data_IF_395956431084
#
_entry.id   IF_395956431084
#
_cell.length_a   1.000
_cell.length_b   1.000
_cell.length_c   1.000
_cell.angle_alpha   90.00
_cell.angle_beta   90.00
_cell.angle_gamma   90.00
#
_symmetry.space_group_name_H-M   'P 1'
#
loop_
_entity.id
_entity.type
_entity.pdbx_description
1 polymer ?
#
# COMPACT_ATOMS: atom_id res chain seq x y z
N UNK A 1 11.51 3.29 -10.71
CA UNK A 1 10.64 3.45 -11.00
C UNK A 1 9.62 2.38 -11.71
N UNK A 2 10.12 1.50 -12.96
CA UNK A 2 9.19 0.46 -13.23
C UNK A 2 8.67 -0.40 -12.16
N UNK A 3 9.33 -1.03 -11.80
CA UNK A 3 9.32 -2.35 -10.42
C UNK A 3 8.58 -1.63 -9.46
N UNK A 4 8.98 -0.56 -8.64
CA UNK A 4 7.94 0.29 -7.94
C UNK A 4 6.85 0.28 -8.25
N UNK A 5 6.25 0.87 -9.25
CA UNK A 5 5.06 0.80 -9.59
C UNK A 5 4.12 0.04 -9.50
N UNK A 6 4.18 -1.43 -10.18
CA UNK A 6 4.41 -2.65 -10.52
C UNK A 6 3.76 -3.44 -8.48
N UNK A 7 4.92 -3.14 -8.03
CA UNK A 7 4.48 -3.53 -6.59
C UNK A 7 3.23 -2.80 -5.85
N UNK A 8 3.69 -1.10 -5.75
CA UNK A 8 2.70 -0.05 -5.72
C UNK A 8 1.18 -0.57 -5.43
N UNK A 9 0.52 -0.93 -7.30
CA UNK A 9 -0.42 -1.94 -7.59
C UNK A 9 -0.39 -2.55 -5.93
N UNK A 10 0.02 -3.63 -6.51
CA UNK A 10 -0.19 -4.38 -5.52
C UNK A 10 -0.17 -4.63 -4.56
N UNK A 11 0.47 -3.59 -3.69
CA UNK A 11 0.45 -3.65 -2.18
C UNK A 11 -0.95 -2.64 -2.25
N UNK A 12 -1.53 -1.55 -3.38
CA UNK A 12 -2.53 -0.89 -2.77
C UNK A 12 -3.69 -1.87 -3.17
N UNK A 13 -3.65 -2.83 -3.58
CA UNK A 13 -4.46 -4.30 -3.47
C UNK A 13 -5.01 -4.68 -2.43
N UNK A 14 -4.05 -5.14 -1.84
CA UNK A 14 -4.00 -6.14 -1.11
C UNK A 14 -3.75 -4.80 0.66
N UNK A 15 -3.62 -4.05 0.39
CA UNK A 15 -3.86 -2.97 1.76
C UNK A 15 -5.18 -2.12 1.66
N UNK A 16 -5.58 -1.46 0.78
CA UNK A 16 -7.02 -1.01 0.27
C UNK A 16 -8.20 -2.08 -0.43
N UNK A 17 -7.79 -2.81 -1.04
CA UNK A 17 -8.79 -3.46 -1.80
C UNK A 17 -9.35 -2.69 -3.11
N UNK A 18 -8.66 -1.82 -3.09
CA UNK A 18 -8.31 -0.85 -4.18
C UNK A 18 -7.31 0.02 -5.00
N UNK A 19 -7.52 0.10 -6.13
CA UNK A 19 -6.51 1.18 -6.24
C UNK A 19 -7.00 2.78 -6.41
N UNK A 20 -6.02 3.47 -5.27
CA UNK A 20 -5.72 4.83 -4.83
C UNK A 20 -6.11 5.52 -6.54
N UNK A 21 -6.98 6.66 -6.35
CA UNK A 21 -7.48 7.53 -7.59
C UNK A 21 -6.02 8.21 -7.92
N UNK A 22 -5.42 8.54 -6.57
CA UNK A 22 -4.24 9.85 -6.10
C UNK A 22 -2.92 8.72 -6.33
N UNK A 23 -3.01 7.62 -6.94
CA UNK A 23 -1.49 6.67 -6.65
C UNK A 23 -0.35 7.52 -7.22
N UNK A 24 -0.17 8.44 -8.18
CA UNK A 24 0.77 9.49 -8.42
C UNK A 24 0.84 10.90 -8.62
N UNK A 25 0.95 11.50 -7.48
CA UNK A 25 0.84 12.51 -7.34
C UNK A 25 0.67 13.53 -8.77
N UNK A 26 -0.17 15.10 -8.85
CA UNK A 26 -0.35 15.87 -10.12
C UNK A 26 0.90 16.03 -10.70
N UNK A 27 2.19 16.28 -9.67
CA UNK A 27 3.74 16.46 -10.07
C UNK A 27 4.44 15.61 -10.76
N UNK A 28 3.37 14.79 -10.92
CA UNK A 28 4.28 13.26 -11.54
C UNK A 28 4.65 14.06 -13.27
N UNK A 29 5.87 14.26 -13.83
CA UNK A 29 6.06 13.79 -14.97
C UNK A 29 5.20 13.26 -15.70
N UNK A 30 5.06 14.03 -17.58
CA UNK A 30 4.12 13.10 -18.55
C UNK A 30 4.95 12.37 -18.92
N UNK A 31 5.98 12.09 -19.37
CA UNK A 31 6.69 11.20 -19.50
C UNK A 31 6.72 10.24 -19.17
N UNK A 32 6.83 10.11 -17.35
CA UNK A 32 7.00 8.71 -16.71
C UNK A 32 5.23 8.31 -16.37
N UNK A 33 4.39 9.23 -16.93
CA UNK A 33 3.22 8.50 -17.11
C UNK A 33 2.89 7.88 -18.27
N UNK A 34 2.91 8.21 -19.14
CA UNK A 34 3.30 7.43 -20.71
C UNK A 34 4.12 5.94 -20.56
N UNK A 35 4.78 6.15 -20.04
CA UNK A 35 5.60 4.58 -20.11
C UNK A 35 4.72 3.45 -18.82
N UNK A 36 4.70 4.90 -17.67
CA UNK A 36 4.06 3.35 -16.49
C UNK A 36 2.89 2.87 -17.05
N UNK A 37 1.93 3.59 -18.25
CA UNK A 37 0.82 2.71 -18.20
C UNK A 37 0.94 1.40 -19.33
N UNK A 38 2.05 1.67 -19.94
CA UNK A 38 2.58 0.70 -21.18
C UNK A 38 3.29 -0.39 -20.22
N UNK A 39 3.95 -0.19 -19.30
CA UNK A 39 4.55 -1.52 -18.62
C UNK A 39 4.04 -2.00 -17.81
N UNK A 40 2.72 -1.34 -16.92
CA UNK A 40 2.02 -1.67 -15.71
C UNK A 40 0.73 -2.24 -16.34
N UNK A 41 0.24 -2.20 -17.20
CA UNK A 41 -0.66 -3.07 -18.25
C UNK A 41 -0.66 -4.27 -17.60
N UNK A 42 -0.53 -5.08 -16.72
CA UNK A 42 -0.82 -6.91 -16.60
C UNK A 42 -1.15 -6.15 -15.05
N UNK A 43 -0.63 -5.37 -14.48
CA UNK A 43 -0.73 -4.98 -13.08
C UNK A 43 -2.16 -4.27 -12.88
N UNK A 44 -2.60 -3.17 -13.82
CA UNK A 44 -3.73 -2.57 -13.82
C UNK A 44 -4.75 -3.39 -14.85
N UNK A 45 -4.25 -4.31 -15.71
CA UNK A 45 -5.78 -5.47 -15.50
C UNK A 45 -6.26 -5.92 -14.51
N UNK A 46 -5.18 -6.71 -13.52
CA UNK A 46 -5.20 -7.19 -12.31
C UNK A 46 -6.16 -6.55 -11.42
N UNK A 47 -5.98 -4.80 -11.45
CA UNK A 47 -6.41 -4.14 -10.67
C UNK A 47 -7.89 -3.76 -11.24
N UNK A 48 -8.31 -3.55 -12.13
CA UNK A 48 -9.53 -4.01 -12.89
C UNK A 48 -10.31 -4.98 -12.51
N UNK A 49 -9.76 -6.53 -12.68
CA UNK A 49 -10.35 -7.67 -12.37
C UNK A 49 -10.63 -7.90 -10.89
N UNK A 50 -9.97 -7.23 -10.07
CA UNK A 50 -9.44 -7.22 -8.68
C UNK A 50 -11.55 -6.18 -8.51
N UNK A 51 -11.33 -5.04 -8.76
CA UNK A 51 -12.60 -4.37 -8.58
C UNK A 51 -14.06 -4.81 -8.94
N UNK A 52 -13.80 -6.08 -9.79
CA UNK A 52 -15.32 -6.60 -10.12
C UNK A 52 -15.43 -7.60 -9.22
N UNK A 53 -14.38 -7.83 -8.10
CA UNK A 53 -14.95 -8.86 -6.99
C UNK A 53 -15.12 -10.53 -7.65
N UNK A 54 -14.88 -10.62 -8.81
CA UNK A 54 -14.86 -11.89 -9.59
C UNK A 54 -13.40 -12.94 -9.67
N UNK A 55 -13.36 -13.95 -8.10
CA UNK A 55 -12.35 -14.98 -8.01
C UNK A 55 -11.58 -15.17 -9.42
N UNK A 56 -13.08 -15.67 -10.06
CA UNK A 56 -13.22 -16.92 -11.19
C UNK A 56 -12.16 -16.11 -12.67
N UNK A 57 -12.59 -14.69 -12.42
CA UNK A 57 -12.01 -14.03 -13.55
C UNK A 57 -10.43 -13.53 -12.69
N UNK A 58 -10.06 -13.23 -11.96
CA UNK A 58 -8.91 -13.05 -11.47
C UNK A 58 -7.96 -14.32 -11.55
N UNK A 59 -8.29 -15.50 -10.98
CA UNK A 59 -7.76 -16.68 -11.29
C UNK A 59 -7.14 -17.47 -12.61
N UNK A 60 -8.08 -16.74 -13.81
CA UNK A 60 -7.88 -17.09 -14.90
C UNK A 60 -6.88 -16.13 -15.59
N UNK A 61 -6.97 -14.71 -15.38
CA UNK A 61 -5.92 -13.82 -15.78
C UNK A 61 -4.66 -14.00 -14.78
N UNK A 62 -4.47 -14.40 -13.66
CA UNK A 62 -3.32 -14.97 -12.94
C UNK A 62 -2.97 -15.84 -13.67
N UNK A 63 -3.66 -16.91 -14.05
CA UNK A 63 -2.83 -18.36 -14.78
C UNK A 63 -2.36 -17.72 -16.57
N UNK A 64 -3.28 -16.98 -17.10
CA UNK A 64 -2.96 -16.72 -18.52
C UNK A 64 -1.49 -15.32 -18.49
N UNK A 65 -1.15 -14.74 -17.05
CA UNK A 65 -0.19 -13.97 -17.26
C UNK A 65 0.77 -14.67 -15.99
N UNK A 66 0.94 -15.41 -15.71
CA UNK A 66 1.63 -16.00 -14.33
C UNK A 66 3.16 -15.83 -15.06
N UNK A 67 3.59 -15.95 -15.85
CA UNK A 67 5.21 -16.01 -16.63
C UNK A 67 5.90 -14.55 -16.13
N UNK A 68 4.27 -13.55 -16.54
CA UNK A 68 5.27 -12.33 -15.98
C UNK A 68 5.25 -11.73 -14.58
N UNK A 69 4.07 -12.14 -13.81
CA UNK A 69 4.25 -12.23 -12.60
C UNK A 69 5.45 -12.63 -11.93
N UNK A 70 5.77 -14.29 -12.11
CA UNK A 70 7.34 -15.28 -11.81
C UNK A 70 8.13 -14.16 -12.35
N UNK A 71 8.35 -13.29 -13.29
CA UNK A 71 9.65 -12.66 -13.98
C UNK A 71 9.84 -11.75 -13.53
N UNK A 72 8.94 -10.89 -12.96
CA UNK A 72 9.01 -9.71 -11.96
C UNK A 72 9.01 -10.16 -10.58
N UNK A 73 9.04 -11.54 -10.10
CA UNK A 73 9.18 -11.64 -9.11
C UNK A 73 7.88 -11.23 -8.09
N UNK A 74 6.75 -10.91 -8.48
CA UNK A 74 5.46 -10.48 -7.81
C UNK A 74 4.57 -11.45 -8.18
N UNK A 75 5.01 -12.70 -8.01
CA UNK A 75 4.05 -13.97 -8.06
C UNK A 75 4.14 -14.36 -6.36
N UNK A 76 2.71 -14.45 -5.76
CA UNK A 76 2.98 -14.69 -3.92
C UNK A 76 2.47 -16.28 -3.82
N UNK A 77 1.93 -16.40 -2.57
CA UNK A 77 1.66 -17.96 -1.98
C UNK A 77 1.27 -19.06 -3.27
N UNK A 78 2.59 -19.44 -3.12
CA UNK A 78 2.88 -21.10 -4.04
C UNK A 78 2.06 -22.13 -3.77
N UNK A 79 1.98 -22.37 -2.25
CA UNK A 79 1.57 -23.39 -1.78
C UNK A 79 0.23 -22.90 -0.26
N UNK A 80 -0.36 -24.42 -0.22
CA UNK A 80 -1.20 -23.88 0.78
C UNK A 80 -0.57 -24.17 2.27
N UNK A 81 0.44 -24.54 2.18
CA UNK A 81 1.25 -24.62 3.29
C UNK A 81 1.93 -23.49 3.67
N UNK A 82 2.28 -22.07 2.42
CA UNK A 82 2.66 -21.57 2.59
C UNK A 82 1.58 -20.28 3.35
N UNK A 83 0.51 -20.59 2.57
CA UNK A 83 -0.82 -19.79 3.02
C UNK A 83 -1.16 -20.13 4.64
N UNK A 84 -0.95 -21.07 5.08
CA UNK A 84 -1.71 -21.52 6.47
C UNK A 84 -0.11 -21.13 7.16
N UNK A 85 1.22 -20.87 6.69
CA UNK A 85 2.22 -20.15 7.83
C UNK A 85 1.71 -18.71 8.13
N UNK A 86 1.62 -18.65 6.45
CA UNK A 86 1.17 -16.83 6.15
C UNK A 86 -0.01 -16.09 7.05
N UNK A 87 -0.86 -16.89 7.36
CA UNK A 87 -2.41 -16.77 7.39
C UNK A 87 -2.05 -16.98 9.73
N UNK A 88 -0.81 -18.14 9.82
CA UNK A 88 -0.64 -18.10 11.06
C UNK A 88 0.11 -16.62 12.06
N UNK A 89 1.17 -15.93 10.89
CA UNK A 89 1.47 -15.14 11.21
C UNK A 89 1.14 -13.86 11.34
N UNK A 90 0.27 -13.22 10.56
CA UNK A 90 -0.89 -12.13 10.17
C UNK A 90 -1.71 -12.62 11.81
N UNK A 91 -2.24 -13.25 12.32
CA UNK A 91 -2.73 -13.73 13.97
C UNK A 91 -1.87 -13.39 14.51
N UNK A 92 -0.47 -14.06 14.61
CA UNK A 92 0.61 -13.69 15.62
C UNK A 92 0.60 -11.97 15.48
N UNK A 93 1.03 -11.09 14.31
CA UNK A 93 0.96 -9.57 14.19
C UNK A 93 -0.30 -8.98 14.76
N UNK A 94 -1.36 -10.05 14.88
CA UNK A 94 -2.34 -9.12 15.50
C UNK A 94 -3.13 -8.50 14.07
N UNK A 95 -2.94 -8.56 12.85
CA UNK A 95 -3.56 -7.85 11.73
C UNK A 95 -4.52 -8.30 11.46
N UNK A 96 -5.02 -10.17 11.54
CA UNK A 96 -5.91 -10.36 12.20
C UNK A 96 -6.40 -11.33 12.98
N UNK A 97 -8.10 -10.92 13.18
CA UNK A 97 -8.48 -11.65 14.27
C UNK A 97 -9.22 -12.92 14.36
N UNK A 98 -8.36 -14.25 13.79
CA UNK A 98 -8.91 -15.34 13.07
C UNK A 98 -8.15 -16.59 14.00
N UNK A 99 -8.97 -18.01 13.70
CA UNK A 99 -8.47 -18.87 14.41
C UNK A 99 -8.50 -20.22 13.15
N UNK A 100 -7.55 -20.70 13.23
CA UNK A 100 -7.75 -21.99 11.94
C UNK A 100 -7.81 -22.60 12.86
N UNK A 101 -8.82 -24.17 11.90
CA UNK A 101 -9.03 -25.08 12.48
C UNK A 101 -8.25 -25.97 11.69
N UNK A 102 -7.08 -26.54 11.92
CA UNK A 102 -6.25 -27.92 11.09
C UNK A 102 -7.15 -29.00 10.82
N UNK A 103 -7.96 -29.38 11.51
CA UNK A 103 -8.66 -30.81 11.33
C UNK A 103 -9.36 -30.35 10.14
N UNK A 104 -10.25 -29.31 9.71
CA UNK A 104 -10.91 -29.25 8.68
C UNK A 104 -10.45 -28.23 7.48
N UNK A 105 -9.27 -27.74 8.13
CA UNK A 105 -8.75 -27.09 6.39
C UNK A 105 -9.46 -25.09 6.83
N UNK A 106 -9.90 -25.21 7.91
CA UNK A 106 -11.15 -24.37 7.92
C UNK A 106 -10.47 -23.26 8.57
N UNK A 107 -10.49 -21.44 8.16
CA UNK A 107 -9.80 -20.13 8.80
C UNK A 107 -11.45 -19.29 9.37
N UNK A 108 -11.33 -19.25 10.34
CA UNK A 108 -12.61 -18.89 11.40
C UNK A 108 -12.23 -17.34 11.29
N UNK A 109 -12.68 -16.28 11.05
CA UNK A 109 -12.40 -15.08 11.20
C UNK A 109 -13.31 -14.77 12.81
N UNK A 110 -12.92 -13.53 13.30
CA UNK A 110 -13.58 -13.13 14.54
C UNK A 110 -13.31 -11.70 14.30
N UNK A 111 -14.39 -10.49 15.21
CA UNK A 111 -14.30 -9.52 15.09
C UNK A 111 -13.12 -9.00 15.91
N UNK A 112 -12.52 -8.21 15.65
CA UNK A 112 -11.39 -7.54 16.94
C UNK A 112 -12.22 -6.91 18.35
N UNK A 113 -12.34 -7.19 19.48
CA UNK A 113 -13.04 -7.19 20.40
C UNK A 113 -12.37 -5.79 21.23
N UNK A 114 -11.92 -4.91 20.10
CA UNK A 114 -11.12 -3.83 20.67
C UNK A 114 -11.90 -2.80 20.92
N UNK A 115 -12.17 -2.34 22.35
CA UNK A 115 -13.06 -1.37 22.62
C UNK A 115 -12.93 0.14 22.99
N UNK A 116 -11.49 0.34 22.73
CA UNK A 116 -10.30 2.20 22.39
C UNK A 116 -10.68 2.37 24.18
N UNK A 117 -10.85 1.52 25.10
CA UNK A 117 -11.18 2.26 26.55
C UNK A 117 -9.42 1.34 27.22
N UNK A 118 -9.00 0.84 26.46
CA UNK A 118 -7.32 0.19 26.78
C UNK A 118 -6.27 1.51 27.28
N UNK A 119 -5.25 1.21 28.00
CA UNK A 119 -4.53 2.10 28.23
C UNK A 119 -3.25 2.11 27.06
N UNK A 120 -3.27 1.35 26.44
CA UNK A 120 -2.64 0.63 25.33
C UNK A 120 -2.91 2.12 24.34
N UNK A 121 -4.17 2.06 23.65
CA UNK A 121 -4.98 3.15 22.77
C UNK A 121 -4.36 4.33 23.26
N UNK A 122 -4.64 5.11 24.81
CA UNK A 122 -4.41 6.52 25.10
C UNK A 122 -2.72 6.35 24.92
N UNK A 123 -1.86 5.99 25.20
CA UNK A 123 -0.35 5.94 24.95
C UNK A 123 -0.28 6.05 23.42
N UNK A 124 -1.01 5.22 22.85
CA UNK A 124 -1.03 5.16 20.99
C UNK A 124 -1.31 7.01 20.60
N UNK A 125 -2.36 7.37 21.31
CA UNK A 125 -2.85 8.21 20.68
C UNK A 125 -1.94 9.35 21.13
N UNK A 126 -1.44 9.73 22.30
CA UNK A 126 -0.22 10.33 23.33
C UNK A 126 0.65 10.37 21.82
N UNK A 127 0.96 9.15 21.67
CA UNK A 127 2.22 9.24 20.41
C UNK A 127 2.09 9.81 19.13
N UNK A 128 1.00 9.35 18.31
CA UNK A 128 0.50 10.11 17.59
C UNK A 128 -0.01 11.70 17.80
N UNK A 129 -0.22 11.84 18.72
CA UNK A 129 -0.35 13.65 18.96
C UNK A 129 1.17 14.10 19.03
N UNK A 130 2.25 13.83 19.63
CA UNK A 130 3.47 13.93 19.13
C UNK A 130 4.10 14.39 17.89
N UNK A 131 3.69 12.97 17.24
CA UNK A 131 4.45 13.60 16.04
C UNK A 131 3.62 13.96 14.94
N UNK A 132 2.50 14.41 15.70
CA UNK A 132 1.62 15.79 14.85
C UNK A 132 2.41 17.19 15.43
N UNK A 133 2.36 17.29 16.42
CA UNK A 133 2.90 18.72 16.38
C UNK A 133 4.47 18.39 16.20
N UNK A 134 5.22 17.59 16.36
CA UNK A 134 6.79 17.98 15.50
C UNK A 134 6.43 18.04 14.16
N UNK A 135 5.40 17.47 13.57
CA UNK A 135 5.05 18.17 11.91
C UNK A 135 4.81 19.24 11.98
N UNK A 136 3.76 20.30 12.66
CA UNK A 136 3.20 21.38 13.30
C UNK A 136 4.90 22.54 13.09
N UNK A 137 5.69 22.33 13.95
CA UNK A 137 7.16 22.57 14.64
C UNK A 137 7.78 23.02 12.91
N UNK A 138 7.77 21.92 12.66
CA UNK A 138 8.51 22.00 10.93
C UNK A 138 7.64 22.84 9.89
N UNK A 139 6.38 22.47 9.77
CA UNK A 139 5.76 23.55 8.96
C UNK A 139 6.03 25.07 9.40
N UNK A 140 5.75 24.77 10.73
CA UNK A 140 5.99 26.91 11.08
C UNK A 140 7.84 27.65 10.85
N UNK A 141 8.44 26.08 10.88
CA UNK A 141 9.75 26.58 10.69
C UNK A 141 10.13 27.04 9.10
N UNK A 142 9.30 26.37 8.10
CA UNK A 142 9.25 26.47 6.88
C UNK A 142 8.91 28.03 6.51
N UNK A 143 7.60 28.00 7.07
CA UNK A 143 6.60 29.20 7.12
C UNK A 143 7.88 30.54 6.99
N UNK A 144 8.26 30.63 8.33
CA UNK A 144 9.20 31.69 8.89
C UNK A 144 10.04 31.72 8.09
N UNK A 145 10.87 30.96 7.27
CA UNK A 145 11.94 30.79 6.34
C UNK A 145 11.79 31.22 4.86
N UNK A 146 10.21 30.83 4.40
CA UNK A 146 9.41 31.31 3.04
C UNK A 146 8.93 32.68 3.22
N UNK A 147 8.16 33.35 4.70
CA UNK A 147 8.26 35.03 4.29
C UNK A 147 9.14 35.74 4.60
N UNK A 148 10.60 35.24 4.16
CA UNK A 148 11.36 36.47 4.28
C UNK A 148 12.35 36.60 2.61
N UNK A 149 11.77 36.34 1.91
CA UNK A 149 12.28 36.90 0.29
C UNK A 149 11.69 36.06 -0.54
N UNK A 150 10.89 36.41 -1.81
CA UNK A 150 10.56 36.17 -2.99
C UNK A 150 11.74 35.95 -3.70
N UNK A 151 12.49 36.50 -3.37
CA UNK A 151 14.00 35.89 -4.61
C UNK A 151 15.18 34.77 -3.96
N UNK A 152 14.60 33.93 -2.79
CA UNK A 152 14.62 32.30 -2.76
C UNK A 152 14.10 31.71 -3.22
N UNK A 153 13.02 31.87 -3.52
CA UNK A 153 12.28 30.90 -4.11
C UNK A 153 12.86 30.39 -5.53
N UNK A 154 13.38 31.52 -6.39
CA UNK A 154 13.76 31.65 -7.77
C UNK A 154 15.12 31.06 -8.05
N UNK A 155 16.14 31.03 -6.32
CA UNK A 155 17.21 30.58 -6.61
C UNK A 155 17.35 28.79 -6.20
N UNK A 156 16.10 28.35 -5.69
CA UNK A 156 15.81 27.55 -5.22
C UNK A 156 15.37 26.56 -6.69
N UNK A 157 14.76 26.92 -7.36
CA UNK A 157 14.06 26.62 -8.08
C UNK A 157 15.50 26.52 -9.37
N UNK A 158 16.56 27.49 -9.42
CA UNK A 158 17.62 27.53 -10.81
C UNK A 158 18.35 26.74 -10.16
N UNK A 159 18.62 26.36 -8.84
CA UNK A 159 19.97 25.46 -8.41
C UNK A 159 19.61 23.54 -8.96
N UNK A 160 18.46 23.35 -9.25
CA UNK A 160 18.27 22.02 -9.78
C UNK A 160 18.08 21.80 -11.28
N UNK A 161 18.85 22.89 -12.05
CA UNK A 161 19.07 22.63 -13.76
C UNK A 161 20.38 22.19 -13.54
#
# INVERSE_FOLDING_TARGET
>A
MQETYKKQIVISLLLQGKLPENMLPRYTSPCVLRQRRTVGQPYLKLAQEYASLNYIKISRLISHMSATYTRDENMGLTSEAEAETYILNMIDDGEIYATINQKDGMVVFQDSSENYDSVDVFHKIQEDMTVTMDLIAILKKMDTESSGDVRTLVKIVTEFQ
#
